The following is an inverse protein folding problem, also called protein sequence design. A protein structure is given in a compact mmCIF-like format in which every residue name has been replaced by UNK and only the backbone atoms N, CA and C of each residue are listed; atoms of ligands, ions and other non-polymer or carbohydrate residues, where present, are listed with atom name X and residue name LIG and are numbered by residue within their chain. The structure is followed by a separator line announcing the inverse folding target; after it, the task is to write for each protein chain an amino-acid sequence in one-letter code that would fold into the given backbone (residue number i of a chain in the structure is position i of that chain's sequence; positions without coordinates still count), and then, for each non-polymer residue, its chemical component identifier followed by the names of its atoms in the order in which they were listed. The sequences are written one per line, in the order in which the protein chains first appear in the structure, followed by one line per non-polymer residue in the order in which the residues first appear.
data_IF_655099134061
#
_entry.id   IF_655099134061
#
_cell.length_a   1.000
_cell.length_b   1.000
_cell.length_c   1.000
_cell.angle_alpha   90.00
_cell.angle_beta   90.00
_cell.angle_gamma   90.00
#
_symmetry.space_group_name_H-M   'P 1'
#
loop_
_entity.id
_entity.type
_entity.pdbx_description
1 polymer ?
#
# COMPACT_ATOMS: atom_id res chain seq x y z
N UNK A 1 14.46 13.73 16.22
CA UNK A 1 13.29 14.60 16.09
C UNK A 1 12.30 14.38 15.43
N UNK A 2 11.18 13.71 15.59
CA UNK A 2 10.34 13.28 14.81
C UNK A 2 9.54 14.71 13.74
N UNK A 3 10.11 14.86 12.92
CA UNK A 3 9.41 15.73 12.46
C UNK A 3 8.06 15.75 11.99
N UNK A 4 7.13 16.14 12.65
CA UNK A 4 5.16 16.18 11.89
C UNK A 4 5.68 15.91 10.74
N UNK A 5 5.39 14.86 10.21
CA UNK A 5 5.14 14.65 8.42
C UNK A 5 3.71 15.56 7.96
N UNK A 6 2.45 15.27 8.64
CA UNK A 6 1.80 16.19 7.97
C UNK A 6 1.80 17.81 7.67
N UNK A 7 2.95 18.25 9.06
CA UNK A 7 3.10 19.71 8.31
C UNK A 7 4.11 19.81 7.64
N UNK A 8 5.14 19.04 7.66
CA UNK A 8 6.57 19.16 6.54
C UNK A 8 5.21 19.36 5.00
N UNK A 9 5.04 17.70 4.98
CA UNK A 9 4.52 17.09 3.63
C UNK A 9 3.44 18.44 3.45
N UNK A 10 2.80 18.93 4.27
CA UNK A 10 1.17 19.49 4.31
C UNK A 10 2.11 21.35 3.69
N UNK A 11 3.23 21.76 4.13
CA UNK A 11 3.77 22.82 3.68
C UNK A 11 3.87 22.96 1.76
N UNK A 12 5.03 21.59 1.61
CA UNK A 12 5.30 21.37 0.43
C UNK A 12 4.44 21.31 -0.45
N UNK A 13 3.28 20.62 -0.37
CA UNK A 13 2.38 20.51 -1.44
C UNK A 13 1.42 21.61 -1.39
N UNK A 14 1.02 22.97 -0.56
CA UNK A 14 0.64 24.17 -0.67
C UNK A 14 1.63 24.75 -2.02
N UNK A 15 2.68 24.46 -1.99
CA UNK A 15 4.32 25.17 -3.10
C UNK A 15 3.26 24.78 -4.30
N UNK A 16 2.23 23.78 -5.02
CA UNK A 16 1.60 22.91 -6.05
C UNK A 16 0.23 23.19 -5.37
N UNK A 17 -0.74 22.63 -6.52
CA UNK A 17 -2.09 22.43 -6.31
C UNK A 17 -2.60 21.32 -5.34
N UNK A 18 -1.71 21.52 -4.14
CA UNK A 18 -1.99 20.58 -3.38
C UNK A 18 -2.98 21.12 -2.16
N UNK A 19 -4.13 20.29 -1.76
CA UNK A 19 -4.98 21.02 -0.79
C UNK A 19 -5.41 20.03 0.57
N UNK A 20 -4.76 18.95 0.41
CA UNK A 20 -4.50 18.12 1.85
C UNK A 20 -3.52 16.79 2.02
N UNK A 21 -2.55 16.66 3.00
CA UNK A 21 -1.70 15.46 3.40
C UNK A 21 -3.12 14.92 4.56
N UNK A 22 -2.98 13.85 4.17
CA UNK A 22 -3.30 13.15 5.30
C UNK A 22 -2.72 11.84 5.91
N UNK A 23 -2.91 11.05 6.99
CA UNK A 23 -2.15 9.86 7.67
C UNK A 23 -3.34 9.48 8.48
N UNK A 24 -4.03 8.56 8.02
CA UNK A 24 -4.63 7.17 8.34
C UNK A 24 -4.56 6.34 8.91
N UNK A 25 -4.12 6.11 10.40
CA UNK A 25 -3.98 4.70 10.94
C UNK A 25 -5.41 3.80 11.19
N UNK A 26 -5.49 2.45 10.53
CA UNK A 26 -6.85 2.07 10.08
C UNK A 26 -6.38 0.80 11.41
N UNK A 27 -6.82 0.65 12.40
CA UNK A 27 -6.75 -0.26 13.83
C UNK A 27 -7.51 -1.67 13.42
N UNK A 28 -7.18 -2.53 13.39
CA UNK A 28 -7.51 -4.19 13.29
C UNK A 28 -7.24 -4.28 14.65
N UNK A 29 -8.19 -5.76 14.70
CA UNK A 29 -8.10 -7.18 15.97
C UNK A 29 -7.03 -7.78 16.07
N UNK A 30 -6.54 -7.69 16.84
CA UNK A 30 -5.05 -9.06 16.77
C UNK A 30 -5.48 -10.14 16.25
N UNK A 31 -6.81 -10.12 16.62
CA UNK A 31 -7.68 -11.54 16.04
C UNK A 31 -7.79 -11.97 14.90
N UNK A 32 -7.65 -10.59 13.74
CA UNK A 32 -8.27 -10.56 12.37
C UNK A 32 -7.73 -11.98 11.85
N UNK A 33 -6.67 -12.43 11.90
CA UNK A 33 -6.15 -13.53 11.19
C UNK A 33 -6.32 -15.06 11.84
N UNK A 34 -7.07 -15.13 12.71
CA UNK A 34 -7.69 -16.36 13.82
C UNK A 34 -8.67 -16.91 12.76
N UNK A 35 -9.69 -16.27 11.73
CA UNK A 35 -10.89 -16.75 11.57
C UNK A 35 -10.37 -18.11 10.25
N UNK A 36 -9.42 -17.95 9.59
CA UNK A 36 -9.19 -18.98 8.78
C UNK A 36 -7.57 -19.37 8.79
N UNK A 37 -7.22 -21.26 8.63
CA UNK A 37 -6.29 -21.67 8.30
C UNK A 37 -5.71 -21.98 7.03
N UNK A 38 -6.17 -21.09 5.98
CA UNK A 38 -5.99 -21.63 4.83
C UNK A 38 -5.44 -20.42 4.62
N UNK A 39 -4.39 -20.76 3.47
CA UNK A 39 -3.66 -19.15 2.54
C UNK A 39 -5.20 -18.37 2.18
N UNK A 40 -5.09 -17.27 1.98
CA UNK A 40 -5.74 -16.13 1.39
C UNK A 40 -5.10 -15.51 0.05
N UNK A 41 -6.07 -14.49 -0.61
CA UNK A 41 -5.19 -13.62 -1.47
C UNK A 41 -4.58 -12.93 -0.93
N UNK A 42 -5.05 -11.96 0.18
CA UNK A 42 -4.03 -11.01 1.36
C UNK A 42 -4.87 -10.80 2.39
N UNK A 43 -3.64 -10.72 3.11
CA UNK A 43 -2.06 -11.43 3.32
C UNK A 43 -2.27 -12.59 2.64
N UNK A 44 -1.28 -13.09 2.05
CA UNK A 44 -0.89 -14.79 1.47
C UNK A 44 -0.69 -15.99 3.09
N UNK A 45 0.12 -15.38 3.57
CA UNK A 45 0.13 -15.63 4.75
C UNK A 45 -0.58 -15.00 5.99
N UNK A 46 -1.38 -15.96 7.17
CA UNK A 46 -2.66 -15.26 7.98
C UNK A 46 -1.50 -15.21 9.22
N UNK A 47 -0.45 -14.58 9.11
CA UNK A 47 0.43 -14.58 10.13
C UNK A 47 0.41 -13.50 11.62
N UNK A 48 -0.10 -13.31 12.60
CA UNK A 48 -0.07 -11.87 13.23
C UNK A 48 0.98 -11.37 13.38
N UNK A 49 2.32 -12.04 13.48
CA UNK A 49 3.58 -11.23 14.30
C UNK A 49 4.06 -9.87 12.68
N UNK A 50 2.89 -10.27 11.56
CA UNK A 50 3.37 -9.08 10.68
C UNK A 50 2.68 -8.05 10.76
N UNK A 51 2.15 -7.54 11.69
CA UNK A 51 0.73 -6.76 11.53
C UNK A 51 -0.30 -7.08 11.08
N UNK A 52 -1.81 -6.22 11.56
CA UNK A 52 -2.94 -6.38 11.02
C UNK A 52 -3.79 -5.28 10.47
N UNK A 53 -2.37 -4.13 11.27
CA UNK A 53 -3.30 -2.57 11.01
C UNK A 53 -2.12 -1.84 10.35
N UNK A 54 -2.69 -1.51 9.28
CA UNK A 54 -1.94 -0.01 8.14
C UNK A 54 -2.03 1.14 8.49
N UNK A 55 -0.92 1.83 7.96
CA UNK A 55 -1.41 3.88 7.70
C UNK A 55 -1.65 3.53 6.03
N UNK A 56 -2.66 4.36 5.88
CA UNK A 56 -3.16 5.04 4.67
C UNK A 56 -2.19 6.40 4.43
N UNK A 57 -1.90 6.56 3.32
CA UNK A 57 -1.40 7.76 2.95
C UNK A 57 -1.84 8.59 1.96
N UNK A 58 -2.43 9.97 2.29
CA UNK A 58 -3.22 10.30 1.37
C UNK A 58 -2.51 11.91 0.95
N UNK A 59 -2.81 12.18 -0.19
CA UNK A 59 -2.10 13.44 -0.90
C UNK A 59 -3.60 13.79 -1.88
N UNK A 60 -4.05 14.45 -1.53
CA UNK A 60 -5.18 15.07 -2.52
C UNK A 60 -4.60 16.81 -3.25
N UNK A 61 -4.94 17.17 -4.54
CA UNK A 61 -4.33 18.16 -5.44
C UNK A 61 -5.38 18.42 -6.68
N UNK A 62 -5.01 19.28 -7.44
CA UNK A 62 -6.30 19.68 -8.49
C UNK A 62 -5.61 19.90 -9.83
N UNK A 63 -3.99 20.19 -9.93
CA UNK A 63 -3.71 20.24 -11.24
C UNK A 63 -2.53 19.00 -11.74
N UNK A 64 -3.20 18.19 -12.96
CA UNK A 64 -2.45 17.07 -13.21
C UNK A 64 -1.02 17.33 -13.81
N UNK A 65 -0.88 18.36 -13.62
CA UNK A 65 0.36 18.80 -13.78
C UNK A 65 1.31 18.32 -12.75
N UNK A 66 1.03 18.21 -11.57
CA UNK A 66 1.46 17.96 -9.87
C UNK A 66 1.28 16.71 -9.67
N UNK A 67 0.45 15.26 -10.90
CA UNK A 67 0.44 14.11 -10.36
C UNK A 67 1.96 13.72 -10.27
N UNK A 68 2.77 13.47 -11.43
CA UNK A 68 4.27 12.60 -10.75
C UNK A 68 5.50 13.11 -9.83
N UNK A 69 4.87 14.46 -9.47
CA UNK A 69 5.60 15.23 -8.03
C UNK A 69 4.65 14.98 -6.22
N UNK A 70 3.34 14.66 -6.78
CA UNK A 70 2.20 14.47 -5.72
C UNK A 70 2.68 12.60 -5.89
N UNK A 71 2.16 11.99 -6.19
CA UNK A 71 3.18 10.76 -6.17
C UNK A 71 4.16 10.58 -5.60
N UNK A 72 5.45 11.24 -6.00
CA UNK A 72 7.05 11.02 -5.95
C UNK A 72 6.90 11.46 -4.01
N UNK A 73 6.09 12.49 -3.86
CA UNK A 73 6.17 13.28 -1.86
C UNK A 73 5.68 12.35 -1.60
N UNK A 74 4.25 11.63 -2.11
CA UNK A 74 3.51 10.25 -1.23
C UNK A 74 4.93 9.12 -0.69
N UNK A 75 5.45 8.46 -2.10
CA UNK A 75 6.43 8.09 -1.69
C UNK A 75 7.18 7.74 -0.84
N UNK A 76 8.11 8.94 -0.88
CA UNK A 76 9.09 9.45 -0.17
C UNK A 76 8.80 9.76 1.20
N UNK A 77 7.64 10.02 1.31
CA UNK A 77 6.45 9.76 2.91
C UNK A 77 6.59 8.36 3.68
N UNK A 78 5.90 7.65 2.73
CA UNK A 78 6.52 5.92 3.28
C UNK A 78 7.54 5.65 3.45
N UNK A 79 8.88 5.86 2.31
CA UNK A 79 9.83 5.37 2.65
C UNK A 79 10.87 6.16 4.16
N UNK A 80 10.32 7.30 4.47
CA UNK A 80 10.89 7.72 5.69
C UNK A 80 10.10 7.28 6.86
N UNK A 81 8.89 6.41 6.53
CA UNK A 81 8.40 6.08 7.48
C UNK A 81 8.67 4.55 8.26
N UNK A 82 9.07 3.87 6.89
CA UNK A 82 9.69 2.45 6.81
C UNK A 82 10.83 2.79 7.87
N UNK A 83 11.46 3.34 7.11
CA UNK A 83 13.17 3.73 7.69
C UNK A 83 12.97 3.96 9.17
N UNK A 84 11.85 5.00 9.84
CA UNK A 84 11.90 5.66 11.09
C UNK A 84 11.41 4.07 12.18
N UNK A 85 10.66 3.07 11.52
CA UNK A 85 10.08 1.85 12.41
C UNK A 85 11.25 1.06 12.11
N UNK A 86 12.16 0.94 10.92
CA UNK A 86 13.01 0.18 11.38
C UNK A 86 14.30 -0.07 12.05
N UNK A 87 14.64 1.02 11.97
CA UNK A 87 15.45 2.17 13.20
C UNK A 87 15.53 1.91 14.55
N UNK A 88 14.13 1.53 14.50
CA UNK A 88 12.88 1.43 16.15
C UNK A 88 13.11 0.17 16.63
N UNK A 89 14.11 -0.69 15.31
CA UNK A 89 13.98 -1.95 15.77
C UNK A 89 12.84 -3.25 15.32
N UNK A 90 11.89 -2.77 14.49
CA UNK A 90 10.55 -3.37 13.62
C UNK A 90 11.07 -3.87 12.72
N UNK A 91 10.44 -4.98 12.18
CA UNK A 91 10.75 -5.73 11.06
C UNK A 91 9.33 -5.20 10.13
N UNK A 92 9.88 -4.20 9.24
CA UNK A 92 8.65 -3.70 8.40
C UNK A 92 8.82 -3.74 6.66
N UNK A 93 10.27 -4.11 6.87
CA UNK A 93 11.04 -4.36 5.32
C UNK A 93 10.11 -4.52 3.94
N UNK A 94 9.60 -5.94 4.40
CA UNK A 94 8.86 -7.44 3.79
C UNK A 94 7.63 -7.28 3.73
N UNK A 95 6.79 -5.85 4.77
CA UNK A 95 5.23 -6.01 5.11
C UNK A 95 4.47 -5.92 3.18
N UNK A 96 3.35 -6.81 3.22
CA UNK A 96 2.99 -6.82 2.14
C UNK A 96 1.51 -5.21 2.25
N UNK A 97 1.73 -4.83 0.92
CA UNK A 97 0.86 -3.28 0.40
C UNK A 97 -0.37 -3.77 0.38
N UNK A 98 -1.71 -3.14 0.95
CA UNK A 98 -2.56 -3.35 0.63
C UNK A 98 -3.31 -3.19 -0.88
N UNK A 99 -3.99 -3.67 -1.34
CA UNK A 99 -4.32 -4.01 -2.78
C UNK A 99 -5.01 -2.61 -3.19
N UNK A 100 -6.01 -2.62 -2.59
CA UNK A 100 -6.87 -1.41 -2.17
C UNK A 100 -6.30 -0.34 -2.39
N UNK A 101 -5.02 -0.04 -1.86
CA UNK A 101 -4.75 1.15 -1.40
C UNK A 101 -3.37 1.75 -2.21
N UNK A 102 -2.97 0.58 -2.88
CA UNK A 102 -1.26 0.81 -3.01
C UNK A 102 -1.43 1.41 -4.25
N UNK A 103 0.05 2.08 -4.64
CA UNK A 103 -0.16 3.29 -5.63
C UNK A 103 0.27 2.76 -6.72
N UNK A 104 0.06 3.47 -8.21
CA UNK A 104 0.39 2.97 -9.03
C UNK A 104 1.47 2.30 -9.47
N UNK A 105 1.37 1.18 -10.37
CA UNK A 105 2.58 0.42 -10.56
C UNK A 105 3.37 -0.15 -9.45
N UNK A 106 2.81 -0.25 -8.42
CA UNK A 106 3.44 -1.19 -7.01
C UNK A 106 3.62 -2.81 -8.31
N UNK A 107 4.20 -3.17 -7.77
CA UNK A 107 5.05 -4.65 -8.26
C UNK A 107 3.93 -5.56 -7.49
N UNK A 108 3.09 -6.44 -8.50
CA UNK A 108 2.42 -7.69 -7.79
C UNK A 108 2.89 -8.54 -6.45
N UNK A 109 3.87 -8.72 -6.54
CA UNK A 109 4.96 -9.27 -5.64
C UNK A 109 4.60 -8.48 -4.04
N UNK A 110 4.89 -6.91 -4.41
CA UNK A 110 4.71 -6.31 -2.82
C UNK A 110 3.31 -6.50 -2.45
N UNK A 111 2.38 -6.83 -3.09
CA UNK A 111 1.09 -6.54 -2.95
C UNK A 111 0.72 -8.58 -2.48
N UNK A 112 0.88 -9.51 -3.40
CA UNK A 112 0.55 -10.96 -3.00
C UNK A 112 1.17 -11.78 -2.22
N UNK A 113 2.67 -11.68 -2.23
CA UNK A 113 3.86 -12.25 -2.11
C UNK A 113 3.72 -14.05 -2.66
N UNK A 114 3.38 -14.80 -1.76
CA UNK A 114 3.17 -16.24 -2.24
C UNK A 114 2.13 -16.55 -2.64
N UNK A 115 1.07 -15.78 -2.43
CA UNK A 115 -0.25 -16.34 -3.71
C UNK A 115 -0.15 -15.36 -4.86
N UNK A 116 0.73 -14.88 -5.62
CA UNK A 116 1.00 -14.52 -6.77
C UNK A 116 0.74 -15.30 -8.01
N UNK A 117 1.75 -16.67 -7.71
CA UNK A 117 1.46 -17.46 -9.01
C UNK A 117 0.28 -18.18 -8.70
N UNK A 118 -0.29 -18.49 -7.40
CA UNK A 118 -1.49 -18.77 -7.53
C UNK A 118 -2.97 -18.29 -8.19
N UNK A 119 -2.88 -16.96 -7.89
CA UNK A 119 -3.66 -16.41 -8.28
C UNK A 119 -3.56 -15.57 -10.07
N UNK A 120 -2.03 -16.30 -10.36
CA UNK A 120 -1.58 -15.75 -11.94
C UNK A 120 -2.81 -17.01 -12.62
N UNK A 121 -2.15 -18.22 -11.89
CA UNK A 121 -3.03 -19.51 -12.24
C UNK A 121 -4.59 -19.70 -12.51
N UNK A 122 -5.27 -18.88 -11.23
CA UNK A 122 -6.64 -18.62 -11.16
C UNK A 122 -7.07 -18.04 -12.46
N UNK A 123 -6.16 -16.67 -12.88
CA UNK A 123 -6.47 -15.57 -13.92
C UNK A 123 -6.63 -16.29 -15.22
N UNK A 124 -5.37 -17.55 -15.15
CA UNK A 124 -4.81 -17.94 -16.71
C UNK A 124 -6.75 -19.26 -16.77
N UNK A 125 -6.78 -19.69 -15.52
CA UNK A 125 -8.15 -20.76 -15.64
C UNK A 125 -9.44 -19.93 -16.05
N UNK A 126 -9.82 -18.66 -15.39
CA UNK A 126 -11.21 -17.50 -14.80
C UNK A 126 -11.16 -17.12 -16.80
N UNK A 127 -9.91 -16.28 -16.83
CA UNK A 127 -9.77 -14.99 -17.74
C UNK A 127 -8.71 -15.72 -19.04
N UNK A 128 -8.99 -16.47 -19.47
CA UNK A 128 -7.81 -17.38 -20.72
C UNK A 128 -8.05 -16.27 -21.76
N UNK A 129 -8.69 -15.31 -22.47
CA UNK A 129 -8.42 -14.38 -23.01
C UNK A 129 -8.44 -13.03 -22.70
N UNK A 130 -7.91 -12.27 -21.40
CA UNK A 130 -7.82 -11.23 -20.70
C UNK A 130 -8.51 -10.42 -21.01
N UNK A 131 -10.17 -10.77 -20.91
CA UNK A 131 -11.31 -9.89 -20.99
C UNK A 131 -11.27 -8.94 -19.89
N UNK A 132 -10.83 -9.21 -18.58
CA UNK A 132 -10.69 -8.39 -17.43
C UNK A 132 -9.47 -7.47 -17.10
N UNK A 133 -8.81 -7.69 -18.57
CA UNK A 133 -7.43 -6.83 -18.50
C UNK A 133 -8.03 -5.20 -19.22
N UNK A 134 -9.23 -5.25 -20.10
CA UNK A 134 -9.87 -3.81 -20.59
C UNK A 134 -10.73 -3.18 -19.31
N UNK A 135 -10.30 -3.55 -17.80
CA UNK A 135 -11.09 -2.99 -16.70
C UNK A 135 -9.79 -2.04 -15.92
N UNK A 136 -10.23 -1.18 -15.05
CA UNK A 136 -9.16 -1.05 -13.87
C UNK A 136 -8.40 -2.07 -13.51
N UNK A 137 -7.74 -2.28 -12.56
CA UNK A 137 -7.23 -2.76 -11.51
C UNK A 137 -6.12 -3.14 -11.56
N UNK A 138 -5.47 -4.38 -10.70
CA UNK A 138 -3.69 -5.01 -10.93
C UNK A 138 -3.98 -6.11 -12.20
N UNK A 139 -3.41 -6.27 -13.22
CA UNK A 139 -3.11 -7.01 -14.22
C UNK A 139 -2.15 -8.38 -13.92
N UNK A 140 -2.23 -9.89 -13.80
CA UNK A 140 -2.23 -10.77 -12.94
C UNK A 140 -1.36 -11.84 -14.38
#
# INVERSE_FOLDING_TARGET
MLNNQSTYYGEAVTKLSGKFVSYEGIPFLTSVYDHAETETAFPSLRDSSQGSSFINVFYGWTDPKDDDTMLQLGAESVAYMKQFIVDAGQEVGNALLYPNCAPPETPMVDMYGDALQRLQSIKLAVDPTNVMNLTGGWKF
#
